data_IF_141912582169
#
_entry.id   IF_141912582169
#
_cell.length_a   1.000
_cell.length_b   1.000
_cell.length_c   1.000
_cell.angle_alpha   90.00
_cell.angle_beta   90.00
_cell.angle_gamma   90.00
#
_symmetry.space_group_name_H-M   'P 1'
#
loop_
_entity.id
_entity.type
_entity.pdbx_description
1 polymer ?
#
# COMPACT_ATOMS: atom_id res chain seq x y z
N UNK A 1 -12.67 1.30 9.39
CA UNK A 1 -11.26 0.75 9.87
C UNK A 1 -11.97 -1.07 9.20
N UNK A 2 -11.37 -1.92 9.13
CA UNK A 2 -11.41 -3.06 8.72
C UNK A 2 -11.56 -3.92 10.35
N UNK A 3 -12.59 -4.47 9.88
CA UNK A 3 -13.54 -5.23 11.28
C UNK A 3 -13.62 -6.70 10.69
N UNK A 4 -14.62 -7.16 11.42
CA UNK A 4 -14.86 -9.12 11.54
C UNK A 4 -15.53 -9.30 10.14
N UNK A 5 -16.51 -8.29 9.85
CA UNK A 5 -17.56 -8.12 8.91
C UNK A 5 -17.15 -8.60 8.01
N UNK A 6 -15.47 -7.76 7.36
CA UNK A 6 -15.01 -7.18 6.48
C UNK A 6 -14.74 -9.03 5.47
N UNK A 7 -14.28 -9.90 6.77
CA UNK A 7 -14.16 -10.83 6.37
C UNK A 7 -15.67 -11.87 5.79
N UNK A 8 -16.64 -11.64 6.15
CA UNK A 8 -17.64 -12.26 5.78
C UNK A 8 -18.52 -11.54 4.57
N UNK A 9 -18.07 -10.22 4.25
CA UNK A 9 -18.34 -10.17 3.02
C UNK A 9 -17.35 -10.28 2.03
N UNK A 10 -15.99 -10.72 2.17
CA UNK A 10 -14.85 -11.54 1.06
C UNK A 10 -14.28 -10.06 1.18
N UNK A 11 -14.13 -8.95 1.72
CA UNK A 11 -13.14 -7.90 1.74
C UNK A 11 -11.87 -8.51 2.20
N UNK A 12 -11.92 -8.79 3.50
CA UNK A 12 -10.86 -8.68 4.10
C UNK A 12 -10.36 -10.60 4.02
N UNK A 13 -9.56 -10.76 3.36
CA UNK A 13 -8.79 -11.94 3.01
C UNK A 13 -7.55 -12.65 4.46
N UNK A 14 -7.41 -14.13 5.09
CA UNK A 14 -5.97 -14.57 5.13
C UNK A 14 -5.36 -15.31 3.78
N UNK A 15 -3.97 -15.34 4.09
CA UNK A 15 -3.25 -15.64 3.00
C UNK A 15 -1.95 -16.39 3.63
N UNK A 16 -1.52 -17.35 2.76
CA UNK A 16 -0.36 -17.94 3.91
C UNK A 16 0.95 -17.04 3.57
N UNK A 17 0.91 -16.65 2.68
CA UNK A 17 2.40 -15.55 2.10
C UNK A 17 2.46 -14.63 2.54
N UNK A 18 1.31 -13.47 2.86
CA UNK A 18 1.15 -12.54 3.25
C UNK A 18 0.25 -11.94 4.37
N UNK A 19 -0.31 -13.28 4.69
CA UNK A 19 -1.51 -12.82 5.83
C UNK A 19 -2.51 -12.40 5.62
N UNK A 20 -3.16 -11.33 6.34
CA UNK A 20 -4.14 -10.25 5.97
C UNK A 20 -3.95 -9.94 5.00
N UNK A 21 -4.95 -9.65 3.71
CA UNK A 21 -5.10 -8.64 2.88
C UNK A 21 -6.85 -8.21 2.74
N UNK A 22 -6.62 -6.69 2.26
CA UNK A 22 -8.09 -5.97 2.10
C UNK A 22 -7.83 -5.72 0.46
N UNK A 23 -9.11 -6.76 0.21
CA UNK A 23 -9.35 -6.84 -1.06
C UNK A 23 -9.11 -5.29 -1.87
N UNK A 24 -10.23 -4.28 -0.89
CA UNK A 24 -10.63 -3.31 -1.49
C UNK A 24 -9.10 -2.33 -1.71
N UNK A 25 -8.21 -2.55 -1.01
CA UNK A 25 -6.84 -2.11 -1.12
C UNK A 25 -6.09 -2.48 -2.18
N UNK A 26 -5.77 -3.73 -1.99
CA UNK A 26 -4.96 -4.70 -3.42
C UNK A 26 -6.06 -4.42 -4.68
N UNK A 27 -6.97 -3.84 -4.65
CA UNK A 27 -7.50 -3.50 -6.31
C UNK A 27 -6.24 -2.72 -7.16
N UNK A 28 -5.84 -1.48 -6.84
CA UNK A 28 -4.47 -1.41 -7.29
C UNK A 28 -4.85 -0.23 -8.34
N UNK A 29 -6.61 0.19 -8.23
CA UNK A 29 -6.83 1.49 -9.28
C UNK A 29 -6.17 2.70 -9.02
N UNK A 30 -5.55 3.12 -8.03
CA UNK A 30 -4.46 4.17 -7.80
C UNK A 30 -3.29 3.97 -8.31
N UNK A 31 -2.53 2.77 -7.92
CA UNK A 31 -1.55 2.38 -8.65
C UNK A 31 -1.38 1.98 -10.35
N UNK A 32 -2.43 2.18 -11.18
CA UNK A 32 -2.52 1.94 -12.38
C UNK A 32 -2.63 3.29 -12.73
N UNK A 33 -3.51 3.94 -12.21
CA UNK A 33 -3.56 5.89 -12.83
C UNK A 33 -1.80 5.96 -12.45
N UNK A 34 -1.33 5.81 -11.17
CA UNK A 34 0.21 6.00 -11.58
C UNK A 34 0.78 5.43 -12.39
N UNK A 35 0.90 4.17 -12.85
CA UNK A 35 1.71 3.60 -14.07
C UNK A 35 0.87 3.96 -15.02
N UNK A 36 0.41 4.47 -15.54
CA UNK A 36 -0.90 5.35 -17.15
C UNK A 36 0.14 6.53 -17.03
N UNK A 37 0.59 7.37 -16.02
CA UNK A 37 1.68 8.89 -16.54
C UNK A 37 2.73 8.29 -16.59
N UNK A 38 3.33 7.38 -15.76
CA UNK A 38 4.64 6.86 -16.65
C UNK A 38 4.92 6.09 -17.40
N UNK A 39 4.12 5.56 -18.35
CA UNK A 39 3.80 5.02 -19.46
C UNK A 39 3.65 5.77 -20.66
N UNK A 40 2.68 6.69 -20.69
CA UNK A 40 2.22 8.12 -21.50
C UNK A 40 3.34 8.93 -21.36
N UNK A 41 3.90 9.69 -20.39
CA UNK A 41 4.28 10.94 -20.11
C UNK A 41 3.91 12.18 -20.89
N UNK A 42 2.43 11.85 -20.73
CA UNK A 42 1.44 12.96 -21.30
C UNK A 42 1.38 13.95 -20.60
N UNK A 43 2.27 14.57 -19.43
CA UNK A 43 1.67 15.46 -18.78
C UNK A 43 3.50 16.66 -18.67
N UNK A 44 3.61 17.09 -19.65
CA UNK A 44 5.19 17.71 -19.56
C UNK A 44 5.33 19.11 -18.87
N UNK A 45 6.42 19.02 -18.07
CA UNK A 45 6.76 19.49 -17.08
C UNK A 45 7.07 21.42 -17.67
N UNK A 46 6.29 22.25 -17.29
CA UNK A 46 6.53 23.54 -17.60
C UNK A 46 7.75 24.20 -17.40
N UNK A 47 8.46 23.44 -15.88
CA UNK A 47 9.79 23.60 -15.44
C UNK A 47 10.92 22.94 -16.03
N UNK A 48 10.93 22.33 -17.04
CA UNK A 48 11.91 21.47 -17.03
C UNK A 48 11.91 20.79 -18.61
N UNK A 49 12.38 21.35 -19.49
CA UNK A 49 12.07 20.53 -20.81
C UNK A 49 12.83 19.04 -21.20
N UNK A 50 11.68 18.18 -21.93
CA UNK A 50 12.16 16.58 -21.17
C UNK A 50 11.56 16.01 -20.39
N UNK A 51 10.90 16.47 -19.36
CA UNK A 51 10.92 15.96 -18.09
C UNK A 51 9.08 15.94 -18.30
N UNK A 52 7.95 15.03 -17.41
CA UNK A 52 6.55 15.19 -17.22
C UNK A 52 6.25 15.12 -15.77
N UNK A 53 5.62 15.45 -15.34
CA UNK A 53 4.64 15.51 -13.96
C UNK A 53 3.80 14.67 -13.68
N UNK A 54 4.14 13.64 -12.91
CA UNK A 54 3.88 12.12 -12.37
C UNK A 54 3.01 12.71 -11.15
N UNK A 55 1.50 12.41 -10.80
CA UNK A 55 0.46 12.71 -9.57
C UNK A 55 0.59 11.50 -9.14
N UNK A 56 0.17 11.38 -7.42
CA UNK A 56 0.13 10.09 -6.87
C UNK A 56 -0.32 10.72 -5.41
N UNK A 57 -1.41 10.11 -5.15
CA UNK A 57 -1.61 10.49 -3.89
C UNK A 57 -2.78 9.31 -3.07
N UNK A 58 -2.57 9.01 -1.83
CA UNK A 58 -3.85 8.13 -1.09
C UNK A 58 -4.91 8.90 0.15
N UNK A 59 -5.70 8.90 -0.27
CA UNK A 59 -7.02 9.46 0.60
C UNK A 59 -7.83 8.48 1.32
N UNK A 60 -8.43 8.96 2.45
CA UNK A 60 -9.25 8.31 3.63
C UNK A 60 -10.41 9.16 4.11
N UNK A 61 -11.42 8.85 3.77
CA UNK A 61 -12.85 9.22 4.32
C UNK A 61 -13.67 8.97 5.37
N UNK A 62 -13.18 9.40 6.49
CA UNK A 62 -14.33 8.74 7.87
C UNK A 62 -14.96 10.01 8.01
N UNK A 63 -16.83 9.51 8.30
CA UNK A 63 -17.77 10.73 8.61
C UNK A 63 -17.61 11.95 7.63
N UNK A 64 -17.34 12.88 8.32
CA UNK A 64 -17.29 14.32 7.45
C UNK A 64 -16.24 14.63 7.01
N UNK A 65 -15.09 13.98 7.05
CA UNK A 65 -13.12 14.50 7.56
C UNK A 65 -12.90 13.53 6.48
N UNK A 66 -12.01 14.27 5.18
CA UNK A 66 -11.23 13.98 4.37
C UNK A 66 -9.93 13.62 4.78
N UNK A 67 -8.99 13.18 5.20
CA UNK A 67 -7.83 13.20 4.60
C UNK A 67 -7.09 12.65 3.71
N UNK A 68 -6.02 13.44 2.88
CA UNK A 68 -5.04 13.16 1.68
C UNK A 68 -3.35 13.69 1.88
N UNK A 69 -2.66 12.62 1.08
CA UNK A 69 -1.85 12.37 1.21
C UNK A 69 -1.02 12.77 -0.95
N UNK A 70 -0.41 13.52 -0.72
CA UNK A 70 -0.54 13.67 -2.34
C UNK A 70 0.85 14.17 -2.40
N UNK A 71 1.65 13.56 -3.52
CA UNK A 71 2.87 13.63 -3.63
C UNK A 71 3.11 14.13 -4.96
N UNK A 72 3.75 15.39 -5.84
CA UNK A 72 4.12 15.44 -7.70
C UNK A 72 5.37 15.10 -7.73
N UNK A 73 5.92 14.41 -8.56
CA UNK A 73 7.11 13.97 -8.80
C UNK A 73 7.61 14.67 -10.63
N UNK A 74 8.79 15.07 -10.99
CA UNK A 74 9.49 15.38 -12.01
C UNK A 74 10.39 14.73 -12.97
N UNK A 75 9.67 13.77 -13.61
CA UNK A 75 10.47 12.65 -13.89
C UNK A 75 10.92 12.64 -15.18
N UNK A 76 12.24 12.32 -15.70
CA UNK A 76 12.56 12.45 -16.87
C UNK A 76 11.77 11.68 -18.67
N UNK A 77 11.78 11.81 -19.64
CA UNK A 77 11.23 11.45 -20.29
C UNK A 77 11.89 10.47 -21.16
N UNK A 78 11.34 9.02 -21.50
CA UNK A 78 12.59 7.89 -22.36
C UNK A 78 13.24 7.14 -21.44
N UNK A 79 12.71 6.89 -20.06
CA UNK A 79 13.20 6.11 -19.24
C UNK A 79 12.58 4.60 -19.75
N UNK A 80 13.60 3.51 -19.55
CA UNK A 80 13.43 2.07 -19.25
C UNK A 80 12.43 1.72 -18.60
N UNK A 81 11.54 1.00 -19.17
CA UNK A 81 10.14 0.44 -17.99
C UNK A 81 10.22 0.07 -16.84
N UNK A 82 11.87 -0.61 -16.65
CA UNK A 82 12.03 -0.83 -15.17
C UNK A 82 12.66 0.27 -14.60
N UNK A 83 13.07 1.69 -15.17
CA UNK A 83 13.52 2.31 -14.10
C UNK A 83 12.21 3.00 -13.76
N UNK A 84 11.34 2.72 -14.83
CA UNK A 84 9.90 3.72 -14.60
C UNK A 84 9.40 3.00 -13.85
N UNK A 85 8.97 1.81 -13.65
CA UNK A 85 8.42 0.31 -12.36
C UNK A 85 9.23 0.80 -10.98
N UNK A 86 10.46 1.15 -11.11
CA UNK A 86 11.27 1.20 -9.68
C UNK A 86 10.89 2.86 -8.90
N UNK A 87 10.70 3.71 -10.16
CA UNK A 87 10.17 5.19 -9.89
C UNK A 87 8.40 5.56 -9.13
N UNK A 88 7.77 4.34 -10.49
CA UNK A 88 6.41 4.25 -9.55
C UNK A 88 6.32 3.48 -7.96
N UNK A 89 7.26 2.34 -7.80
CA UNK A 89 7.28 1.71 -6.97
C UNK A 89 7.46 2.78 -5.64
N UNK A 90 8.64 3.50 -5.53
CA UNK A 90 9.56 4.76 -4.91
C UNK A 90 8.10 5.68 -4.25
N UNK A 91 7.48 6.00 -5.54
CA UNK A 91 6.04 6.84 -5.13
C UNK A 91 4.95 6.71 -4.56
N UNK A 92 4.58 5.31 -4.82
CA UNK A 92 3.66 4.75 -4.01
C UNK A 92 4.23 4.20 -2.41
N UNK A 93 4.90 3.92 -2.36
CA UNK A 93 5.72 3.52 -1.26
C UNK A 93 6.06 4.72 -0.81
N UNK A 94 6.94 5.90 -0.77
CA UNK A 94 7.03 7.17 0.15
C UNK A 94 5.46 7.80 0.48
N UNK A 95 4.57 8.23 -0.67
CA UNK A 95 3.09 8.37 -0.56
C UNK A 95 2.68 7.44 0.79
N UNK A 96 2.37 6.34 0.84
CA UNK A 96 2.26 4.69 2.28
C UNK A 96 2.47 5.56 3.26
N UNK A 97 3.60 5.44 3.51
CA UNK A 97 4.73 5.83 5.00
C UNK A 97 4.35 7.73 5.60
N UNK A 98 4.11 8.58 4.43
CA UNK A 98 3.70 9.33 4.73
C UNK A 98 2.12 9.60 5.10
N UNK A 99 1.52 8.67 4.24
CA UNK A 99 -0.01 9.27 5.12
C UNK A 99 -0.36 8.05 6.35
N UNK A 100 1.03 6.82 6.40
CA UNK A 100 0.60 6.32 7.77
C UNK A 100 1.08 7.38 8.83
N UNK A 101 1.82 8.51 8.83
CA UNK A 101 2.93 8.97 9.60
C UNK A 101 1.75 10.14 10.07
N UNK A 102 0.61 10.90 9.20
CA UNK A 102 -0.09 11.51 9.55
C UNK A 102 -1.85 10.92 10.29
N UNK A 103 -1.98 9.70 9.67
CA UNK A 103 -2.99 8.72 10.58
C UNK A 103 -2.11 8.60 12.09
N UNK A 104 -0.69 8.13 12.56
CA UNK A 104 -0.58 8.12 13.35
C UNK A 104 -0.45 9.82 14.18
N UNK A 105 -0.75 10.74 13.95
CA UNK A 105 -1.02 12.19 14.59
C UNK A 105 -1.53 12.00 15.51
N UNK A 106 -1.63 12.96 16.82
CA UNK A 106 -2.59 12.73 18.45
C UNK A 106 -3.50 13.33 18.10
N UNK A 107 -3.65 14.27 17.09
CA UNK A 107 -5.00 14.87 16.90
C UNK A 107 -6.03 14.41 16.07
N UNK A 108 -5.54 12.85 15.03
CA UNK A 108 -6.51 11.90 14.84
C UNK A 108 -6.62 10.76 15.25
N UNK A 109 -5.72 10.48 16.10
CA UNK A 109 -6.02 9.24 17.27
C UNK A 109 -6.89 9.47 18.32
N UNK A 110 -7.40 10.80 18.52
CA UNK A 110 -8.97 11.00 19.47
C UNK A 110 -9.74 11.12 18.14
N UNK A 111 -9.89 11.04 17.08
CA UNK A 111 -10.79 10.92 16.69
C UNK A 111 -11.33 9.61 15.78
N UNK A 112 -10.37 8.93 15.47
CA UNK A 112 -10.18 8.23 14.95
C UNK A 112 -8.71 6.97 15.56
N UNK A 113 -9.03 5.36 15.84
CA UNK A 113 -8.05 4.72 16.16
C UNK A 113 -7.04 4.16 15.31
N UNK A 114 -6.97 4.66 14.06
CA UNK A 114 -6.58 4.21 12.41
C UNK A 114 -5.20 4.99 11.89
N UNK A 115 -4.26 4.45 13.13
CA UNK A 115 -2.90 4.42 11.76
C UNK A 115 -2.93 2.99 11.03
N UNK A 116 -2.03 2.60 10.01
CA UNK A 116 -1.90 1.51 9.56
C UNK A 116 -2.47 0.38 9.67
N UNK A 117 -3.25 -0.69 9.64
CA UNK A 117 -3.30 -1.57 10.55
C UNK A 117 -2.23 -2.60 9.08
N UNK A 118 -2.30 -3.65 9.83
CA UNK A 118 -0.90 -5.22 9.30
C UNK A 118 -1.31 -5.10 8.08
N UNK A 119 -2.35 -5.29 7.30
CA UNK A 119 -2.67 -5.20 5.88
C UNK A 119 -2.55 -4.31 5.03
N UNK A 120 -2.85 -2.84 5.69
CA UNK A 120 -2.39 -2.01 4.19
C UNK A 120 -1.82 -1.52 3.21
N UNK A 121 -0.51 -1.58 4.01
CA UNK A 121 0.79 -1.90 3.10
C UNK A 121 1.03 -2.50 2.61
N UNK A 122 1.03 -4.10 2.97
CA UNK A 122 0.83 -5.10 2.04
C UNK A 122 -0.15 -5.29 0.46
N UNK A 123 -1.02 -4.60 1.50
CA UNK A 123 -2.37 -4.85 0.46
C UNK A 123 -2.23 -4.19 -0.68
N UNK A 124 -1.90 -2.49 -0.74
CA UNK A 124 -1.40 -1.34 -1.36
C UNK A 124 -0.20 -2.22 -2.50
N UNK A 125 0.37 -3.14 -2.11
CA UNK A 125 1.79 -3.40 -2.71
C UNK A 125 1.01 -4.58 -3.51
N UNK A 126 0.72 -5.07 -3.30
CA UNK A 126 -0.23 -6.57 -4.17
C UNK A 126 -1.17 -5.65 -5.30
N UNK A 127 -1.88 -4.56 -4.99
CA UNK A 127 -2.69 -3.55 -5.84
C UNK A 127 -1.58 -3.17 -6.70
N UNK A 128 -0.48 -2.66 -6.18
CA UNK A 128 1.05 -2.16 -7.09
C UNK A 128 1.42 -2.94 -7.93
N UNK A 129 1.18 -4.07 -7.67
CA UNK A 129 2.01 -5.42 -8.64
C UNK A 129 0.96 -5.93 -9.59
N UNK A 130 -0.36 -5.89 -9.11
CA UNK A 130 -1.43 -6.09 -10.01
C UNK A 130 -1.53 -4.97 -11.51
N UNK A 131 -1.14 -3.86 -11.01
CA UNK A 131 -0.85 -2.77 -12.40
C UNK A 131 -0.05 -2.66 -12.84
N UNK A 132 1.24 -2.91 -12.48
CA UNK A 132 2.45 -2.72 -13.41
C UNK A 132 2.88 -3.46 -14.13
N UNK A 133 2.41 -5.18 -13.15
CA UNK A 133 3.28 -6.44 -13.67
C UNK A 133 2.43 -7.44 -13.73
N UNK A 134 1.28 -7.22 -14.15
CA UNK A 134 -0.29 -8.21 -14.71
C UNK A 134 -0.17 -9.65 -14.31
N UNK A 135 -0.49 -9.84 -13.41
CA UNK A 135 -0.31 -11.49 -12.96
C UNK A 135 -1.32 -12.05 -12.51
N UNK A 136 -1.91 -13.45 -12.13
CA UNK A 136 -2.87 -13.97 -10.99
C UNK A 136 -1.71 -13.84 -9.98
N UNK A 137 -1.98 -12.93 -9.13
CA UNK A 137 -1.42 -12.88 -8.03
C UNK A 137 -2.41 -13.24 -6.66
N UNK A 138 -3.43 -13.78 -7.16
CA UNK A 138 -4.59 -14.24 -6.32
C UNK A 138 -3.96 -15.79 -6.04
N UNK A 139 -3.74 -16.17 -6.84
CA UNK A 139 -3.65 -17.57 -6.71
C UNK A 139 -2.03 -18.00 -6.11
N UNK A 140 -0.98 -16.71 -6.43
CA UNK A 140 -0.11 -16.74 -5.97
C UNK A 140 0.81 -16.74 -4.39
N UNK A 141 -0.36 -16.02 -3.81
CA UNK A 141 -0.62 -15.49 -1.94
C UNK A 141 -1.19 -16.74 -1.56
N UNK A 142 -1.90 -17.61 -2.29
CA UNK A 142 -2.62 -18.53 -1.29
C UNK A 142 -3.73 -18.63 -0.38
N UNK A 143 -4.71 -17.57 -0.72
CA UNK A 143 -5.82 -17.73 -0.14
C UNK A 143 -6.24 -18.94 0.85
N UNK A 144 -6.56 -18.83 2.10
CA UNK A 144 -7.09 -19.63 2.85
C UNK A 144 -8.72 -19.30 2.90
N UNK A 145 -9.36 -20.10 3.23
CA UNK A 145 -10.97 -20.53 3.57
C UNK A 145 -11.39 -19.27 4.58
N UNK A 146 -12.61 -19.05 4.40
CA UNK A 146 -13.43 -18.16 5.56
C UNK A 146 -13.02 -18.40 7.04
N UNK A 147 -13.28 -20.31 6.77
CA UNK A 147 -13.36 -20.38 8.76
C UNK A 147 -12.07 -20.07 9.29
N UNK A 148 -10.59 -20.39 8.39
CA UNK A 148 -9.49 -20.25 8.55
C UNK A 148 -9.31 -18.87 9.69
N UNK A 149 -9.59 -17.84 8.42
CA UNK A 149 -9.48 -16.64 8.21
C UNK A 149 -10.59 -15.77 9.43
N UNK A 150 -12.01 -16.81 9.76
CA UNK A 150 -11.84 -15.99 11.25
C UNK A 150 -11.37 -16.87 12.49
N UNK A 151 -10.51 -18.03 12.49
CA UNK A 151 -10.19 -18.76 13.62
C UNK A 151 -8.76 -18.10 14.03
N UNK A 152 -8.28 -17.00 12.71
CA UNK A 152 -6.83 -16.64 13.00
C UNK A 152 -7.53 -15.13 13.52
N UNK A 153 -8.73 -14.40 12.90
CA UNK A 153 -9.52 -13.06 13.58
C UNK A 153 -9.34 -13.77 15.20
N UNK A 154 -10.74 -14.72 15.71
CA UNK A 154 -11.43 -14.55 16.36
C UNK A 154 -9.81 -15.10 17.58
N UNK A 155 -8.56 -15.39 17.55
CA UNK A 155 -7.63 -15.73 18.47
C UNK A 155 -6.82 -14.76 18.17
N UNK A 156 -6.33 -13.47 17.31
CA UNK A 156 -5.08 -13.15 17.24
C UNK A 156 -6.21 -11.30 17.97
N UNK A 157 -7.40 -11.67 17.61
CA UNK A 157 -7.91 -10.11 17.20
C UNK A 157 -8.01 -9.35 16.09
N UNK A 158 -8.15 -7.97 16.35
CA UNK A 158 -8.60 -7.06 14.80
C UNK A 158 -7.21 -6.83 14.23
N UNK A 159 -7.19 -6.76 13.49
CA UNK A 159 -5.97 -6.75 12.43
C UNK A 159 -5.32 -5.27 12.85
N UNK A 160 -6.32 -3.99 13.41
CA UNK A 160 -6.14 -2.58 13.15
C UNK A 160 -4.90 -2.61 15.05
N UNK A 161 -5.24 -3.66 15.71
CA UNK A 161 -3.48 -3.80 17.00
C UNK A 161 -2.65 -3.77 16.00
N UNK A 162 -2.24 -4.89 14.80
CA UNK A 162 -1.12 -4.74 14.67
C UNK A 162 -0.61 -4.00 13.49
N UNK A 163 0.60 -2.97 13.52
CA UNK A 163 1.03 -1.96 12.84
C UNK A 163 1.66 -2.34 12.09
N UNK A 164 2.25 -1.88 10.38
CA UNK A 164 3.22 -2.15 9.53
C UNK A 164 3.56 -1.30 8.63
N UNK A 165 4.73 -0.64 8.94
CA UNK A 165 5.18 0.42 8.11
C UNK A 165 6.77 -0.47 7.48
N UNK A 166 6.92 -1.70 7.55
CA UNK A 166 7.77 -2.36 6.36
C UNK A 166 6.93 -3.29 5.31
N UNK A 167 7.52 -3.70 4.01
CA UNK A 167 7.75 -4.43 3.23
C UNK A 167 7.54 -5.35 3.88
N UNK A 168 7.43 -6.05 5.10
CA UNK A 168 7.14 -7.16 5.43
C UNK A 168 6.03 -7.53 6.01
N UNK A 169 5.56 -8.76 5.29
CA UNK A 169 3.82 -9.17 5.82
C UNK A 169 3.78 -9.67 7.41
N UNK A 170 2.93 -9.22 7.74
CA UNK A 170 2.61 -10.20 9.30
C UNK A 170 2.09 -11.31 8.88
N UNK A 171 2.52 -12.73 9.56
CA UNK A 171 2.24 -14.25 9.47
C UNK A 171 1.77 -13.83 10.85
N UNK A 172 0.19 -14.93 10.84
CA UNK A 172 -0.16 -15.25 12.21
C UNK A 172 0.07 -16.88 12.35
N UNK A 173 0.67 -17.68 13.24
CA UNK A 173 0.56 -19.25 13.30
C UNK A 173 -0.64 -19.65 13.38
N UNK A 174 -1.14 -20.80 12.74
CA UNK A 174 -1.95 -21.54 13.39
C UNK A 174 -1.93 -21.87 14.87
N UNK A 175 -3.15 -20.97 15.83
CA UNK A 175 -2.78 -21.27 17.02
C UNK A 175 -3.34 -22.88 17.77
N UNK A 176 -4.28 -23.61 16.46
CA UNK A 176 -4.54 -25.24 16.71
C UNK A 176 -3.35 -25.92 16.98
N UNK A 177 -2.52 -25.22 15.72
CA UNK A 177 -1.16 -26.22 15.44
C UNK A 177 0.05 -25.81 16.45
N UNK A 178 -0.01 -24.91 17.09
CA UNK A 178 1.56 -24.11 18.38
C UNK A 178 0.61 -23.59 19.41
N UNK A 179 0.03 -24.60 19.76
CA UNK A 179 -0.76 -24.29 21.30
C UNK A 179 0.32 -23.62 22.25
N UNK A 180 0.22 -22.46 23.25
CA UNK A 180 1.40 -21.80 23.93
C UNK A 180 1.94 -21.15 23.13
N UNK A 181 2.50 -20.99 21.77
CA UNK A 181 3.45 -20.88 20.92
C UNK A 181 3.32 -19.80 19.62
N UNK A 182 2.04 -19.51 19.75
CA UNK A 182 1.32 -19.08 18.28
C UNK A 182 1.76 -17.42 18.37
N UNK A 183 2.96 -16.87 18.49
CA UNK A 183 3.41 -15.33 18.53
C UNK A 183 2.93 -14.80 16.64
N UNK A 184 2.25 -13.78 16.21
CA UNK A 184 2.17 -13.20 15.29
C UNK A 184 3.95 -12.91 14.58
N UNK A 185 4.40 -12.75 13.60
CA UNK A 185 6.01 -12.28 13.03
C UNK A 185 5.59 -11.56 11.72
N UNK A 186 6.69 -10.90 11.75
CA UNK A 186 6.76 -10.59 10.11
C UNK A 186 7.87 -11.44 9.29
N UNK A 187 7.49 -11.47 7.82
CA UNK A 187 8.62 -12.47 7.13
C UNK A 187 8.64 -11.39 6.13
N UNK A 188 9.76 -12.08 5.43
CA UNK A 188 10.47 -11.08 3.69
C UNK A 188 9.32 -11.58 3.18
N UNK A 189 9.33 -10.54 2.17
CA UNK A 189 7.88 -10.72 1.36
C UNK A 189 8.60 -11.76 -0.12
N UNK A 190 7.86 -12.51 -0.77
CA UNK A 190 7.54 -13.30 -1.33
C UNK A 190 8.05 -13.22 -2.89
N UNK A 191 8.73 -14.00 -3.03
CA UNK A 191 10.09 -13.31 -4.70
C UNK A 191 9.27 -12.49 -5.80
N UNK A 192 8.15 -13.26 -5.72
CA UNK A 192 6.67 -12.39 -7.12
C UNK A 192 6.60 -10.97 -6.31
N UNK A 193 6.29 -10.68 -5.27
CA UNK A 193 6.66 -9.16 -4.72
C UNK A 193 7.83 -8.70 -4.45
N UNK A 194 8.94 -9.03 -4.86
CA UNK A 194 10.40 -8.58 -4.56
C UNK A 194 10.77 -8.46 -5.91
N UNK A 195 10.60 -8.48 -7.24
CA UNK A 195 11.18 -8.47 -8.29
C UNK A 195 11.21 -6.48 -8.41
N UNK A 196 10.36 -5.48 -8.00
CA UNK A 196 10.85 -4.21 -8.11
C UNK A 196 11.00 -4.20 -7.05
N UNK A 197 12.08 -3.35 -6.84
CA UNK A 197 13.28 -2.37 -6.14
C UNK A 197 13.15 -1.07 -6.52
N UNK A 198 12.85 -0.36 -4.66
CA UNK A 198 12.73 1.18 -5.14
C UNK A 198 14.00 1.91 -5.90
N UNK A 199 13.69 2.44 -6.41
CA UNK A 199 14.14 3.64 -7.43
C UNK A 199 15.31 4.03 -6.04
N UNK A 200 16.99 3.87 -6.56
CA UNK A 200 17.92 4.47 -5.43
C UNK A 200 19.14 5.60 -6.07
N UNK A 201 18.95 5.98 -7.91
CA UNK A 201 19.13 6.69 -8.24
C UNK A 201 19.37 8.21 -8.63
N UNK A 202 18.97 8.96 -7.19
CA UNK A 202 17.73 10.30 -7.57
C UNK A 202 19.06 11.40 -7.63
N UNK A 203 20.35 11.23 -7.61
CA UNK A 203 21.54 11.82 -8.03
C UNK A 203 21.71 12.31 -9.29
N UNK A 204 21.21 11.35 -10.34
CA UNK A 204 21.13 11.44 -11.86
C UNK A 204 20.41 12.33 -12.56
N UNK A 205 19.59 13.70 -12.25
CA UNK A 205 18.91 14.49 -12.72
C UNK A 205 17.65 13.25 -13.84
N UNK A 206 17.06 11.94 -13.37
CA UNK A 206 16.54 11.28 -13.63
C UNK A 206 14.69 11.33 -12.95
N UNK A 207 14.85 11.83 -11.83
CA UNK A 207 13.75 12.07 -10.54
C UNK A 207 13.96 13.56 -10.32
N UNK A 208 13.48 14.40 -10.33
CA UNK A 208 13.29 15.88 -9.37
C UNK A 208 11.96 15.55 -8.61
N UNK A 209 12.51 15.26 -7.21
CA UNK A 209 11.67 15.56 -5.81
C UNK A 209 11.39 16.60 -5.47
N UNK A 210 10.58 17.65 -6.24
CA UNK A 210 9.72 18.52 -5.23
C UNK A 210 8.53 18.69 -4.88
N UNK A 211 7.94 18.67 -3.79
CA UNK A 211 7.47 18.42 -2.94
C UNK A 211 7.26 17.34 -1.74
N UNK A 212 7.99 17.77 -0.74
CA UNK A 212 7.03 16.75 0.06
C UNK A 212 5.82 16.61 0.23
N UNK A 213 5.22 15.12 0.53
CA UNK A 213 4.29 15.18 0.20
C UNK A 213 2.69 15.72 1.17
N UNK A 214 1.93 16.46 0.80
CA UNK A 214 1.33 17.60 1.40
C UNK A 214 0.15 17.09 1.51
N UNK A 215 -0.02 17.13 2.86
CA UNK A 215 -1.32 16.92 3.87
C UNK A 215 -2.60 17.78 3.32
N UNK A 216 -3.42 17.47 2.59
CA UNK A 216 -4.93 17.90 2.58
C UNK A 216 -6.05 17.85 3.37
N UNK A 217 -6.93 18.36 4.19
CA UNK A 217 -7.62 18.32 4.76
C UNK A 217 -8.90 18.91 4.61
N UNK A 218 -9.92 18.13 4.35
CA UNK A 218 -11.50 18.46 3.79
C UNK A 218 -12.68 17.87 4.63
N UNK A 219 -13.55 19.15 5.00
CA UNK A 219 -14.85 18.47 5.67
C UNK A 219 -15.56 19.00 4.01
N UNK A 220 -16.21 17.36 4.28
CA UNK A 220 -17.27 17.44 3.71
C UNK A 220 -18.77 17.77 3.78
N UNK A 221 -19.07 18.88 3.50
CA UNK A 221 -20.69 19.86 4.37
C UNK A 221 -22.18 19.14 3.57
#
# INVERSE_FOLDING_TARGET
MTSRKDIENGRLIYTEDLGWIDLGHAKGDDSKMLWNQLITEGNDSPYKKGYFLVYYFQEMSKYNISTRVAAQWMVKKGLSIETKRSIAFSIMYCVSLEFETLQSNSFFSRFSDSGFSCEDLVSNLLGFYKSVLPRDYMSLIKPKNKEYAYKIWDYYGPVGKYKNRELKPWVFPDPDKYPNNAFPYKKSLPYYLDIIKPFYSYGKDIVISHYKPTTIYGLKL
#
